data_IF_268640423278
#
_entry.id   IF_268640423278
#
_cell.length_a   1.000
_cell.length_b   1.000
_cell.length_c   1.000
_cell.angle_alpha   90.00
_cell.angle_beta   90.00
_cell.angle_gamma   90.00
#
_symmetry.space_group_name_H-M   'P 1'
#
loop_
_entity.id
_entity.type
_entity.pdbx_description
1 polymer ?
#
# COMPACT_ATOMS: atom_id res chain seq x y z
N UNK A 1 -53.20 82.54 -4.36
CA UNK A 1 -53.09 81.17 -5.32
C UNK A 1 -51.33 81.00 -4.75
N UNK A 2 -51.70 79.36 -3.86
CA UNK A 2 -50.48 78.86 -3.78
C UNK A 2 -50.40 77.87 -4.05
N UNK A 3 -49.18 77.48 -4.99
CA UNK A 3 -49.22 76.05 -5.27
C UNK A 3 -48.43 75.80 -4.13
N UNK A 4 -49.01 74.38 -4.25
CA UNK A 4 -47.81 73.78 -3.16
C UNK A 4 -47.24 72.50 -3.86
N UNK A 5 -45.91 72.40 -3.77
CA UNK A 5 -44.94 71.32 -4.42
C UNK A 5 -44.78 70.53 -3.15
N UNK A 6 -44.79 69.18 -4.02
CA UNK A 6 -44.82 68.09 -3.39
C UNK A 6 -43.52 67.18 -3.75
N UNK A 7 -42.59 67.17 -2.57
CA UNK A 7 -41.51 66.22 -2.88
C UNK A 7 -41.93 65.07 -2.67
N UNK A 8 -41.87 64.05 -3.58
CA UNK A 8 -41.22 62.56 -3.48
C UNK A 8 -39.86 62.10 -3.69
N UNK A 9 -40.05 61.67 -2.08
CA UNK A 9 -38.50 61.03 -1.91
C UNK A 9 -38.34 59.69 -2.52
N UNK A 10 -37.58 59.36 -3.24
CA UNK A 10 -37.44 58.05 -3.51
C UNK A 10 -36.27 57.44 -3.00
N UNK A 11 -36.62 56.48 -2.06
CA UNK A 11 -36.08 55.57 -1.43
C UNK A 11 -34.98 54.67 -2.06
N UNK A 12 -34.23 54.44 -2.82
CA UNK A 12 -33.60 52.70 -3.19
C UNK A 12 -32.69 52.51 -2.55
N UNK A 13 -33.79 51.15 -2.06
CA UNK A 13 -33.40 50.02 -1.42
C UNK A 13 -32.49 49.14 -2.72
N UNK A 14 -30.60 49.42 -2.33
CA UNK A 14 -29.85 48.20 -2.84
C UNK A 14 -30.40 46.70 -1.88
N UNK A 15 -30.50 46.32 -2.84
CA UNK A 15 -30.75 44.64 -2.19
C UNK A 15 -29.56 44.27 -2.54
N UNK A 16 -28.76 44.22 -1.47
CA UNK A 16 -27.15 43.30 -1.28
C UNK A 16 -27.59 41.84 -1.77
N UNK A 17 -27.71 40.92 -2.63
CA UNK A 17 -28.02 39.29 -3.07
C UNK A 17 -26.09 39.11 -2.87
N UNK A 18 -26.51 38.39 -1.46
CA UNK A 18 -24.89 37.68 -1.29
C UNK A 18 -25.12 36.58 -1.83
N UNK A 19 -25.03 36.22 -3.22
CA UNK A 19 -24.80 35.07 -3.72
C UNK A 19 -23.80 34.16 -3.45
N UNK A 20 -24.66 32.86 -2.71
CA UNK A 20 -24.31 31.95 -1.95
C UNK A 20 -23.55 31.14 -3.01
N UNK A 21 -21.93 31.36 -3.76
CA UNK A 21 -21.47 30.76 -4.28
C UNK A 21 -21.29 28.97 -4.20
N UNK A 22 -22.32 28.37 -4.02
CA UNK A 22 -22.23 26.77 -4.23
C UNK A 22 -21.18 26.59 -4.80
N UNK A 23 -19.63 26.12 -4.11
CA UNK A 23 -18.62 25.74 -4.47
C UNK A 23 -18.93 24.56 -5.98
N UNK A 24 -18.78 24.46 -7.25
CA UNK A 24 -19.02 23.34 -8.02
C UNK A 24 -18.41 21.90 -7.48
N UNK A 25 -18.66 21.46 -7.92
CA UNK A 25 -18.92 19.95 -7.28
C UNK A 25 -17.82 19.22 -8.35
N UNK A 26 -16.86 18.52 -8.45
CA UNK A 26 -16.01 17.82 -9.29
C UNK A 26 -15.98 17.06 -9.82
N UNK A 27 -16.45 16.11 -10.88
CA UNK A 27 -16.60 15.02 -10.81
C UNK A 27 -15.51 13.92 -9.65
N UNK A 28 -16.50 12.96 -9.10
CA UNK A 28 -16.09 11.61 -8.24
C UNK A 28 -14.93 10.41 -8.81
N UNK A 29 -14.11 11.06 -8.20
CA UNK A 29 -12.82 9.95 -8.70
C UNK A 29 -12.97 8.52 -7.32
N UNK A 30 -12.11 7.54 -8.34
CA UNK A 30 -11.83 6.55 -7.91
C UNK A 30 -10.41 5.71 -7.75
N UNK A 31 -10.35 5.67 -6.23
CA UNK A 31 -8.90 5.25 -5.61
C UNK A 31 -9.80 3.49 -5.51
N UNK A 32 -7.86 2.60 -6.20
CA UNK A 32 -8.27 1.41 -5.67
C UNK A 32 -6.97 1.00 -4.83
N UNK A 33 -6.97 0.41 -3.67
CA UNK A 33 -5.88 0.42 -2.73
C UNK A 33 -6.35 -0.67 -1.91
N UNK A 34 -4.91 -1.48 -2.12
CA UNK A 34 -4.82 -2.27 -0.78
C UNK A 34 -5.59 -2.31 0.22
N UNK A 35 -5.84 -4.09 0.53
CA UNK A 35 -6.98 -4.31 1.91
C UNK A 35 -6.33 -3.39 2.89
N UNK A 36 -5.13 -3.56 3.97
CA UNK A 36 -4.78 -3.27 5.05
C UNK A 36 -4.50 -1.81 4.86
N UNK A 37 -4.95 -1.22 4.04
CA UNK A 37 -4.41 0.76 3.44
C UNK A 37 -5.81 1.44 4.49
N UNK A 38 -7.04 0.28 4.54
CA UNK A 38 -8.54 1.30 4.66
C UNK A 38 -8.10 1.91 5.68
N UNK A 39 -8.03 1.78 6.84
CA UNK A 39 -7.94 3.19 8.24
C UNK A 39 -7.33 4.11 7.82
N UNK A 40 -5.99 3.96 6.76
CA UNK A 40 -4.93 5.33 6.66
C UNK A 40 -5.89 6.04 5.38
N UNK A 41 -6.42 5.10 4.41
CA UNK A 41 -6.86 6.32 3.51
C UNK A 41 -8.92 6.49 4.18
N UNK A 42 -8.71 6.66 5.61
CA UNK A 42 -10.14 6.78 5.86
C UNK A 42 -10.07 7.80 6.49
N UNK A 43 -8.46 8.20 6.80
CA UNK A 43 -7.85 9.59 7.47
C UNK A 43 -7.07 10.74 6.20
N UNK A 44 -6.82 10.00 5.35
CA UNK A 44 -6.18 10.68 4.32
C UNK A 44 -7.21 11.55 3.24
N UNK A 45 -8.12 10.56 3.35
CA UNK A 45 -9.46 11.41 2.24
C UNK A 45 -10.28 12.45 2.33
N UNK A 46 -10.54 12.32 3.91
CA UNK A 46 -11.07 13.70 4.55
C UNK A 46 -9.78 14.72 4.17
N UNK A 47 -8.92 14.65 4.68
CA UNK A 47 -7.84 15.66 4.58
C UNK A 47 -7.53 16.32 3.52
N UNK A 48 -7.59 15.33 2.55
CA UNK A 48 -7.50 15.83 0.64
C UNK A 48 -8.97 16.56 -0.05
N UNK A 49 -9.85 16.09 0.75
CA UNK A 49 -11.07 17.14 0.16
C UNK A 49 -11.15 17.93 1.05
N UNK A 50 -10.62 18.37 1.62
CA UNK A 50 -11.02 19.76 2.59
C UNK A 50 -9.30 20.50 1.82
N UNK A 51 -8.22 20.08 1.59
CA UNK A 51 -7.28 20.31 0.80
C UNK A 51 -7.76 20.86 -0.61
N UNK A 52 -8.00 20.19 -1.20
CA UNK A 52 -8.94 19.84 -2.68
C UNK A 52 -9.89 21.22 -2.44
N UNK A 53 -10.51 22.17 -1.86
CA UNK A 53 -11.54 22.61 -1.60
C UNK A 53 -10.97 23.84 -1.60
N UNK A 54 -9.68 23.94 -0.57
CA UNK A 54 -8.92 24.98 -0.53
C UNK A 54 -8.05 25.34 -1.79
N UNK A 55 -7.78 24.40 -2.38
CA UNK A 55 -6.79 24.85 -3.69
C UNK A 55 -7.44 24.89 -4.80
N UNK A 56 -8.53 24.52 -5.12
CA UNK A 56 -9.53 24.42 -6.17
C UNK A 56 -10.61 25.27 -5.82
N UNK A 57 -11.33 25.70 -5.05
CA UNK A 57 -12.45 25.92 -4.41
C UNK A 57 -13.45 25.33 -4.81
N UNK A 58 -13.39 24.07 -5.23
CA UNK A 58 -14.24 22.93 -5.43
C UNK A 58 -14.25 21.33 -4.36
N UNK A 59 -15.81 21.15 -4.64
CA UNK A 59 -15.77 20.00 -3.75
C UNK A 59 -15.32 18.71 -4.42
N UNK A 60 -14.87 17.84 -4.01
CA UNK A 60 -14.43 16.54 -4.61
C UNK A 60 -15.49 15.37 -3.88
N UNK A 61 -15.24 14.38 -4.29
CA UNK A 61 -15.68 13.25 -3.50
C UNK A 61 -14.84 11.52 -4.32
N UNK A 62 -14.23 11.37 -3.32
CA UNK A 62 -13.33 10.03 -3.53
C UNK A 62 -14.44 8.88 -3.65
N UNK A 63 -14.08 8.04 -4.78
CA UNK A 63 -14.47 6.54 -4.12
C UNK A 63 -13.58 5.58 -4.02
N UNK A 64 -13.32 5.04 -2.65
CA UNK A 64 -12.53 4.19 -2.55
C UNK A 64 -12.86 2.79 -2.63
N UNK A 65 -12.07 1.38 -3.32
CA UNK A 65 -12.00 0.19 -2.87
C UNK A 65 -10.78 -0.58 -2.34
N UNK A 66 -11.10 -1.38 -1.56
CA UNK A 66 -10.21 -1.97 -0.74
C UNK A 66 -9.75 -3.77 -0.87
N UNK A 67 -9.07 -3.94 -1.71
CA UNK A 67 -8.73 -5.44 -1.68
C UNK A 67 -7.03 -5.97 -1.61
N UNK A 68 -6.93 -7.11 -1.88
CA UNK A 68 -5.10 -7.35 -2.09
C UNK A 68 -4.36 -6.66 -3.62
N UNK A 69 -3.71 -5.89 -3.70
CA UNK A 69 -3.42 -5.21 -4.78
C UNK A 69 -3.26 -5.74 -6.38
N UNK A 70 -2.62 -7.37 -6.02
CA UNK A 70 -2.66 -8.16 -6.96
C UNK A 70 -4.03 -8.08 -8.42
N UNK A 71 -5.17 -8.48 -6.56
CA UNK A 71 -6.58 -9.08 -7.19
C UNK A 71 -7.11 -7.41 -7.47
N UNK A 72 -6.63 -6.22 -6.86
CA UNK A 72 -7.29 -4.80 -7.55
C UNK A 72 -6.84 -4.56 -9.18
N UNK A 73 -5.27 -5.25 -9.70
CA UNK A 73 -4.71 -5.28 -10.89
C UNK A 73 -5.92 -5.57 -12.07
N UNK A 74 -6.13 -7.28 -11.63
CA UNK A 74 -6.69 -7.74 -12.34
C UNK A 74 -8.06 -7.90 -12.38
N UNK A 75 -8.98 -6.81 -11.67
CA UNK A 75 -10.16 -6.33 -11.93
C UNK A 75 -10.23 -5.31 -12.48
N UNK A 76 -9.25 -4.06 -12.72
CA UNK A 76 -9.13 -3.31 -13.63
C UNK A 76 -8.31 -3.51 -15.18
N UNK A 77 -7.94 -4.93 -15.29
CA UNK A 77 -7.52 -5.39 -16.00
C UNK A 77 -8.82 -5.86 -16.63
N UNK A 78 -9.76 -6.68 -16.55
CA UNK A 78 -11.10 -6.96 -16.62
C UNK A 78 -12.18 -5.94 -16.93
N UNK A 79 -11.78 -4.63 -16.98
CA UNK A 79 -13.01 -3.64 -16.77
C UNK A 79 -13.04 -2.50 -15.58
N UNK A 80 -13.18 -2.54 -14.21
CA UNK A 80 -12.80 -2.37 -13.55
C UNK A 80 -12.36 -0.67 -13.84
N UNK A 81 -13.30 0.72 -13.80
CA UNK A 81 -13.44 1.80 -13.93
C UNK A 81 -12.93 2.37 -12.47
N UNK A 82 -11.51 2.77 -12.71
CA UNK A 82 -10.54 3.62 -11.45
C UNK A 82 -9.77 4.62 -11.74
N UNK A 83 -9.55 5.74 -11.47
CA UNK A 83 -9.18 6.87 -12.02
C UNK A 83 -7.38 6.82 -11.09
N UNK A 84 -7.29 6.46 -9.88
CA UNK A 84 -6.41 6.14 -9.69
C UNK A 84 -6.13 5.07 -9.05
N UNK A 85 -4.68 4.43 -8.75
CA UNK A 85 -3.99 3.13 -7.87
C UNK A 85 -3.31 3.66 -6.93
N UNK A 86 -3.34 3.14 -5.56
CA UNK A 86 -2.82 3.44 -3.98
C UNK A 86 -2.48 1.65 -4.48
N UNK A 87 -1.24 1.43 -4.72
CA UNK A 87 -0.98 -0.47 -4.62
C UNK A 87 0.40 -0.55 -3.48
N UNK A 88 0.57 -1.52 -3.30
CA UNK A 88 1.71 -2.70 -2.20
C UNK A 88 2.73 -2.95 -2.65
N UNK A 89 2.45 -2.77 -4.45
CA UNK A 89 3.16 -4.14 -4.86
C UNK A 89 3.48 -3.18 -6.46
N UNK A 90 4.69 -3.11 -6.83
CA UNK A 90 5.09 -2.55 -8.29
C UNK A 90 4.94 -3.19 -9.70
N UNK A 91 5.07 -3.75 -9.17
CA UNK A 91 4.70 -4.99 -10.53
C UNK A 91 3.29 -5.10 -11.08
N UNK A 92 2.48 -4.97 -9.89
CA UNK A 92 0.91 -4.43 -9.90
C UNK A 92 0.77 -3.82 -10.71
N UNK A 93 1.58 -2.48 -10.84
CA UNK A 93 1.28 -1.47 -11.58
C UNK A 93 1.77 -1.43 -13.06
N UNK A 94 3.22 -1.76 -13.01
CA UNK A 94 3.93 -2.54 -14.15
C UNK A 94 2.48 -3.18 -15.07
N UNK A 95 1.74 -4.14 -14.81
CA UNK A 95 1.31 -4.98 -15.23
C UNK A 95 0.22 -4.04 -15.78
N UNK A 96 -0.79 -2.90 -15.36
CA UNK A 96 -1.61 -2.24 -16.07
C UNK A 96 -1.06 -1.08 -17.06
N UNK A 97 0.34 -0.70 -16.82
CA UNK A 97 0.99 0.14 -17.95
C UNK A 97 1.21 -0.69 -19.34
N UNK A 98 1.76 -2.24 -18.87
CA UNK A 98 1.54 -3.00 -19.94
C UNK A 98 0.47 -3.15 -21.23
N UNK A 99 -0.70 -2.89 -20.10
CA UNK A 99 -2.11 -3.09 -20.79
C UNK A 99 -2.66 -1.98 -21.33
N UNK A 100 -1.88 -1.09 -21.18
CA UNK A 100 -2.23 -0.08 -21.90
C UNK A 100 -3.48 1.23 -21.05
N UNK A 101 -3.04 1.05 -20.05
CA UNK A 101 -4.02 1.85 -19.43
C UNK A 101 -3.47 2.90 -18.51
N UNK A 102 -2.18 2.67 -18.01
CA UNK A 102 -1.65 4.20 -17.78
C UNK A 102 -0.23 4.17 -18.80
N UNK A 103 0.59 5.28 -18.40
CA UNK A 103 1.88 5.36 -19.12
C UNK A 103 2.78 4.65 -19.32
N UNK A 104 3.41 4.23 -19.91
CA UNK A 104 4.86 3.31 -19.30
C UNK A 104 5.51 3.87 -18.44
N UNK A 105 5.94 5.33 -18.37
CA UNK A 105 6.85 5.96 -17.49
C UNK A 105 5.97 6.14 -16.25
N UNK A 106 5.44 5.67 -16.06
CA UNK A 106 4.23 6.17 -14.52
C UNK A 106 5.37 6.23 -13.49
N UNK A 107 6.46 5.61 -13.30
CA UNK A 107 7.07 5.70 -12.06
C UNK A 107 8.09 6.66 -11.85
N UNK A 108 8.36 7.79 -12.75
CA UNK A 108 8.92 8.80 -13.53
C UNK A 108 7.79 10.09 -12.95
N UNK A 109 6.78 9.56 -12.69
CA UNK A 109 5.60 10.87 -13.00
C UNK A 109 5.42 11.34 -11.58
N UNK A 110 6.29 10.68 -10.35
CA UNK A 110 6.05 11.92 -8.78
C UNK A 110 7.61 10.92 -8.33
N UNK A 111 7.55 11.57 -6.65
CA UNK A 111 8.98 11.08 -6.70
C UNK A 111 9.58 9.87 -6.36
N UNK A 112 10.40 9.31 -5.85
CA UNK A 112 10.76 8.08 -5.30
C UNK A 112 10.39 7.00 -5.90
N UNK A 113 10.16 6.54 -7.57
CA UNK A 113 9.42 5.84 -8.29
C UNK A 113 7.95 5.72 -7.63
N UNK A 114 7.37 6.95 -8.02
CA UNK A 114 5.77 7.07 -7.44
C UNK A 114 5.49 6.42 -6.20
N UNK A 115 6.52 6.25 -5.22
CA UNK A 115 5.94 5.78 -4.06
C UNK A 115 6.74 6.31 -3.00
N UNK A 116 5.36 7.48 -2.33
CA UNK A 116 5.16 8.25 -1.43
C UNK A 116 5.68 7.60 0.06
N UNK A 117 5.99 6.13 0.13
CA UNK A 117 6.39 5.67 1.30
C UNK A 117 6.62 4.01 0.96
N UNK A 118 7.08 3.52 1.98
CA UNK A 118 7.48 2.00 1.65
C UNK A 118 7.70 1.34 3.34
N UNK A 119 7.95 -0.22 3.19
CA UNK A 119 7.86 -0.51 4.47
C UNK A 119 8.85 -1.95 4.21
N UNK A 120 8.44 -3.11 4.98
CA UNK A 120 9.61 -4.04 4.50
C UNK A 120 8.77 -5.29 5.27
N UNK A 121 9.26 -6.41 4.74
CA UNK A 121 8.94 -7.69 5.52
C UNK A 121 9.68 -7.95 7.03
N UNK A 122 8.58 -8.58 7.66
CA UNK A 122 9.12 -8.35 9.45
C UNK A 122 7.64 -9.83 9.75
N UNK A 123 8.04 -10.30 11.02
CA UNK A 123 7.21 -11.64 11.57
C UNK A 123 6.47 -10.72 12.78
N UNK A 124 5.54 -11.48 13.00
CA UNK A 124 4.53 -11.42 14.04
C UNK A 124 4.48 -12.85 14.61
N UNK A 125 5.11 -13.00 15.91
CA UNK A 125 5.43 -14.10 16.55
C UNK A 125 4.38 -14.03 18.19
N UNK A 126 3.92 -15.58 18.68
CA UNK A 126 3.07 -15.48 20.13
C UNK A 126 4.10 -15.02 20.95
N UNK A 127 3.41 -14.72 21.96
CA UNK A 127 3.62 -14.23 23.10
C UNK A 127 4.63 -14.90 23.72
N UNK A 128 5.98 -14.34 24.45
CA UNK A 128 7.14 -14.65 24.63
C UNK A 128 8.17 -15.72 23.71
N UNK A 129 7.47 -15.20 22.25
CA UNK A 129 8.03 -16.22 21.09
C UNK A 129 8.48 -17.43 21.64
N UNK A 130 8.32 -18.50 21.90
CA UNK A 130 8.21 -19.98 22.04
C UNK A 130 8.57 -21.12 21.43
N UNK A 131 8.69 -19.85 19.78
CA UNK A 131 9.69 -20.98 18.99
C UNK A 131 11.07 -20.16 18.76
N UNK A 132 11.44 -19.29 19.21
CA UNK A 132 12.27 -18.56 19.30
C UNK A 132 12.78 -18.03 18.33
N UNK A 133 12.52 -17.33 17.60
CA UNK A 133 12.64 -16.99 15.95
C UNK A 133 13.10 -15.90 15.96
N UNK A 134 14.21 -15.70 15.19
CA UNK A 134 15.26 -14.48 15.24
C UNK A 134 15.06 -13.79 13.67
N UNK A 135 15.14 -14.45 12.77
CA UNK A 135 15.19 -14.34 11.35
C UNK A 135 15.17 -15.67 10.32
N UNK A 136 15.10 -15.32 9.19
CA UNK A 136 14.52 -16.11 8.37
C UNK A 136 14.88 -17.52 7.88
N UNK A 137 15.76 -17.65 8.49
CA UNK A 137 16.54 -19.11 8.98
C UNK A 137 15.52 -20.27 10.29
N UNK A 138 15.18 -19.21 10.56
CA UNK A 138 13.78 -20.10 11.67
C UNK A 138 12.88 -20.40 10.98
N UNK A 139 12.47 -19.57 10.11
CA UNK A 139 11.02 -20.19 9.41
C UNK A 139 10.96 -21.47 8.26
N UNK A 140 12.43 -21.99 8.27
CA UNK A 140 12.36 -23.33 7.77
C UNK A 140 12.40 -24.86 8.48
N UNK A 141 12.47 -24.27 9.58
CA UNK A 141 12.31 -25.64 10.46
C UNK A 141 10.94 -25.90 10.62
N UNK A 142 10.76 -27.37 10.66
CA UNK A 142 9.81 -28.08 10.55
C UNK A 142 8.80 -28.22 11.69
N UNK A 143 9.19 -27.81 13.01
CA UNK A 143 8.46 -27.20 14.50
C UNK A 143 7.71 -26.31 13.57
N UNK A 144 8.08 -24.97 12.96
CA UNK A 144 7.41 -23.95 12.78
C UNK A 144 6.53 -23.80 11.68
N UNK A 145 5.26 -23.08 12.28
CA UNK A 145 4.01 -22.82 11.03
C UNK A 145 3.79 -21.83 10.88
N UNK A 146 3.44 -21.20 9.48
CA UNK A 146 3.26 -19.55 9.28
C UNK A 146 2.29 -19.75 8.66
N UNK A 147 1.63 -18.39 9.03
CA UNK A 147 0.95 -17.52 8.43
C UNK A 147 1.66 -16.98 7.11
N UNK A 148 0.86 -16.37 5.83
CA UNK A 148 1.43 -16.10 4.87
C UNK A 148 0.07 -15.42 3.48
N UNK A 149 -0.03 -14.30 3.49
CA UNK A 149 -1.14 -14.42 1.91
C UNK A 149 -0.37 -15.13 0.91
N UNK A 150 -1.38 -15.14 -0.02
CA UNK A 150 -1.62 -15.80 -1.31
C UNK A 150 -0.30 -15.17 -1.96
N UNK A 151 0.51 -15.10 -2.33
CA UNK A 151 1.54 -14.36 -3.56
C UNK A 151 0.59 -13.95 -5.17
N UNK A 152 -0.40 -14.96 -5.50
CA UNK A 152 -0.91 -14.69 -6.64
C UNK A 152 -2.28 -13.75 -6.08
N UNK A 153 -2.35 -13.25 -5.05
CA UNK A 153 -3.43 -12.11 -5.17
C UNK A 153 -3.29 -11.29 -4.34
N UNK A 154 -2.16 -11.37 -3.39
CA UNK A 154 -1.65 -9.97 -2.68
C UNK A 154 0.20 -9.71 -2.87
N UNK A 155 -0.11 -8.39 -3.15
CA UNK A 155 1.71 -7.74 -3.33
C UNK A 155 1.97 -8.12 -1.84
N UNK A 156 1.76 -8.05 -0.90
CA UNK A 156 2.69 -8.26 0.76
C UNK A 156 3.15 -9.38 -0.11
N UNK A 157 2.21 -10.63 -0.14
CA UNK A 157 2.76 -11.42 -0.30
C UNK A 157 3.83 -11.74 -1.17
N UNK A 158 4.02 -11.13 -2.18
CA UNK A 158 5.13 -11.24 -3.28
C UNK A 158 6.08 -10.21 -2.39
N UNK A 159 6.29 -9.66 -1.92
CA UNK A 159 7.13 -8.98 -1.27
C UNK A 159 7.90 -9.93 0.13
N UNK A 160 6.81 -10.54 0.58
CA UNK A 160 7.19 -11.86 1.37
C UNK A 160 8.01 -12.36 0.97
N UNK A 161 7.77 -13.02 -0.04
CA UNK A 161 8.51 -14.22 -0.64
C UNK A 161 9.60 -13.49 -1.31
N UNK A 162 9.52 -12.78 -1.87
CA UNK A 162 10.85 -11.89 -2.19
C UNK A 162 11.71 -11.93 -1.28
N UNK A 163 11.93 -11.70 0.05
CA UNK A 163 12.28 -11.37 1.05
C UNK A 163 12.91 -12.65 1.67
N UNK A 164 12.21 -13.75 1.54
CA UNK A 164 12.60 -14.99 1.90
C UNK A 164 13.87 -15.11 0.65
N UNK A 165 13.41 -15.09 -0.72
CA UNK A 165 14.44 -15.33 -1.97
C UNK A 165 15.79 -14.47 -1.33
N UNK A 166 15.60 -13.29 -1.34
CA UNK A 166 16.85 -12.63 -1.63
C UNK A 166 17.72 -12.58 -0.32
N UNK A 167 17.05 -12.78 0.83
CA UNK A 167 17.63 -13.65 1.77
C UNK A 167 18.55 -14.85 1.50
N UNK A 168 17.85 -15.50 1.02
CA UNK A 168 18.19 -16.92 0.89
C UNK A 168 19.86 -16.69 -0.46
N UNK A 169 19.58 -15.77 -1.28
CA UNK A 169 20.19 -15.69 -2.52
C UNK A 169 21.39 -15.15 -1.92
N UNK A 170 21.36 -14.24 -0.53
CA UNK A 170 22.69 -13.71 -0.10
C UNK A 170 23.88 -14.78 0.66
N UNK A 171 22.81 -15.28 1.39
CA UNK A 171 22.95 -16.69 2.37
C UNK A 171 24.28 -17.63 1.68
N UNK A 172 23.52 -17.86 0.10
CA UNK A 172 24.17 -19.00 -0.37
C UNK A 172 24.95 -18.71 -1.71
N UNK A 173 25.25 -17.15 -1.74
CA UNK A 173 25.99 -16.91 -2.67
C UNK A 173 25.67 -16.87 -3.79
N UNK A 174 24.15 -16.68 -4.35
CA UNK A 174 23.46 -17.08 -5.54
C UNK A 174 23.10 -18.08 -6.13
N UNK A 175 23.31 -19.20 -5.60
CA UNK A 175 23.23 -20.88 -5.69
C UNK A 175 21.75 -21.01 -5.66
N UNK A 176 21.36 -21.11 -6.73
CA UNK A 176 19.63 -21.47 -7.14
C UNK A 176 18.90 -22.43 -6.43
N UNK A 177 19.90 -23.33 -6.63
CA UNK A 177 19.37 -24.86 -5.94
C UNK A 177 18.96 -24.78 -4.70
N UNK A 178 20.27 -24.55 -3.96
CA UNK A 178 19.79 -24.04 -2.21
C UNK A 178 18.68 -22.72 -2.15
N UNK A 179 19.01 -22.06 -2.73
CA UNK A 179 17.89 -20.74 -3.10
C UNK A 179 16.37 -20.92 -3.09
N UNK A 180 16.43 -22.01 -3.83
CA UNK A 180 15.07 -22.66 -3.95
C UNK A 180 14.48 -23.73 -3.09
N UNK A 181 15.19 -24.29 -2.71
CA UNK A 181 15.73 -25.13 -1.26
C UNK A 181 14.74 -24.14 -0.37
N UNK A 182 15.84 -23.65 -0.42
CA UNK A 182 15.64 -22.71 1.03
C UNK A 182 13.90 -21.93 1.15
N UNK A 183 13.42 -21.57 -0.07
CA UNK A 183 11.61 -20.73 0.31
C UNK A 183 10.99 -21.76 0.11
N UNK A 184 11.25 -22.65 -0.68
CA UNK A 184 10.44 -24.16 -0.95
C UNK A 184 10.24 -24.61 0.19
N UNK A 185 10.98 -24.91 1.56
CA UNK A 185 10.14 -24.60 2.98
C UNK A 185 9.86 -23.88 3.72
N UNK A 186 10.72 -22.70 3.48
CA UNK A 186 9.32 -21.72 3.84
C UNK A 186 7.96 -21.74 3.26
N UNK A 187 7.76 -21.81 2.31
CA UNK A 187 5.88 -22.27 2.06
C UNK A 187 5.58 -23.41 2.16
N UNK A 188 6.51 -24.68 2.27
CA UNK A 188 6.09 -25.86 2.83
C UNK A 188 5.87 -25.53 4.64
N UNK A 189 6.05 -24.83 4.81
CA UNK A 189 5.83 -24.52 6.61
C UNK A 189 4.16 -23.66 6.60
N UNK A 190 3.94 -23.13 5.47
CA UNK A 190 2.64 -22.29 5.55
C UNK A 190 1.52 -23.43 5.56
N UNK A 191 0.55 -22.80 6.89
CA UNK A 191 -0.81 -23.78 6.92
C UNK A 191 -1.64 -23.17 6.25
N UNK A 192 -1.56 -21.63 5.80
CA UNK A 192 -3.02 -21.04 5.25
C UNK A 192 -2.76 -20.14 4.61
N UNK A 193 -3.04 -19.67 3.37
CA UNK A 193 -2.79 -18.57 1.93
C UNK A 193 -3.82 -17.68 2.09
N UNK A 194 -4.24 -17.06 3.10
CA UNK A 194 -5.36 -16.16 2.73
C UNK A 194 -5.32 -15.04 1.73
N UNK A 195 -6.25 -14.55 1.09
CA UNK A 195 -6.12 -14.10 0.15
C UNK A 195 -5.60 -12.58 -0.03
N UNK A 196 -4.87 -11.61 1.08
CA UNK A 196 -5.25 -10.89 1.34
C UNK A 196 -3.78 -10.63 2.79
N UNK A 197 -3.48 -9.55 3.12
CA UNK A 197 -2.66 -8.97 4.15
C UNK A 197 -3.81 -8.86 5.77
N UNK A 198 -5.46 -8.25 5.18
CA UNK A 198 -5.93 -8.58 6.72
C UNK A 198 -6.70 -10.12 6.77
N UNK A 199 -6.69 -11.35 5.57
CA UNK A 199 -7.25 -12.29 6.26
C UNK A 199 -5.92 -12.97 6.41
N UNK A 200 -4.72 -12.81 6.26
CA UNK A 200 -4.00 -13.59 7.48
C UNK A 200 -3.90 -13.00 8.62
N UNK A 201 -4.03 -11.52 8.86
CA UNK A 201 -3.77 -11.07 10.56
C UNK A 201 -4.91 -12.07 10.91
N UNK A 202 -6.24 -11.88 10.32
CA UNK A 202 -7.51 -12.61 10.98
C UNK A 202 -7.30 -14.02 11.15
N UNK A 203 -6.44 -14.51 10.33
CA UNK A 203 -5.85 -16.08 10.03
C UNK A 203 -5.37 -16.28 11.69
N UNK A 204 -4.41 -15.02 12.03
CA UNK A 204 -3.11 -15.36 12.67
C UNK A 204 -3.25 -14.97 14.26
N UNK A 205 -4.35 -14.01 14.48
CA UNK A 205 -4.25 -12.90 15.29
C UNK A 205 -5.26 -13.50 16.12
N UNK A 206 -6.54 -13.64 14.78
CA UNK A 206 -8.12 -14.07 15.39
C UNK A 206 -8.39 -15.40 15.55
N UNK A 207 -7.92 -16.14 14.90
CA UNK A 207 -7.81 -17.62 14.43
C UNK A 207 -7.06 -18.08 15.13
N UNK A 208 -5.73 -17.92 15.79
CA UNK A 208 -5.24 -18.41 16.63
C UNK A 208 -3.67 -19.47 15.94
N UNK A 209 -4.11 -19.39 14.33
CA UNK A 209 -3.06 -20.19 13.09
C UNK A 209 -2.00 -20.04 13.57
N UNK A 210 -0.96 -20.81 12.81
CA UNK A 210 0.46 -21.03 12.93
C UNK A 210 0.90 -20.45 14.44
N UNK A 211 2.63 -20.41 14.11
CA UNK A 211 3.47 -19.57 14.78
C UNK A 211 3.68 -18.62 14.52
N UNK A 212 3.85 -17.81 13.73
CA UNK A 212 4.49 -16.65 12.81
C UNK A 212 3.45 -16.21 11.77
N UNK A 213 3.49 -15.01 12.41
CA UNK A 213 2.74 -14.66 10.62
C UNK A 213 4.01 -13.73 9.70
N UNK A 214 4.26 -13.70 8.80
CA UNK A 214 5.13 -13.22 7.73
C UNK A 214 3.94 -11.80 6.89
N UNK A 215 4.41 -10.48 7.52
CA UNK A 215 3.48 -9.85 6.41
C UNK A 215 4.38 -8.18 6.74
N UNK A 216 4.11 -7.15 6.57
CA UNK A 216 4.38 -5.85 6.82
C UNK A 216 4.82 -5.64 8.00
N UNK A 217 6.15 -4.63 7.96
CA UNK A 217 6.78 -4.06 9.02
C UNK A 217 5.69 -3.24 9.91
N UNK A 218 4.79 -2.74 8.96
CA UNK A 218 4.26 -1.30 9.13
C UNK A 218 2.55 -1.93 9.79
N UNK A 219 2.48 -3.37 9.21
CA UNK A 219 1.29 -4.21 9.80
C UNK A 219 1.26 -5.14 11.23
N UNK A 220 3.00 -5.47 11.09
CA UNK A 220 3.17 -6.38 12.64
C UNK A 220 3.21 -5.12 13.41
N UNK A 221 3.59 -3.81 13.61
CA UNK A 221 3.53 -2.98 15.03
C UNK A 221 1.98 -2.33 14.87
N UNK A 222 1.36 -2.62 13.96
CA UNK A 222 -0.36 -1.89 13.67
C UNK A 222 -0.57 -3.48 14.91
N UNK A 223 -0.62 -4.09 14.59
CA UNK A 223 -1.32 -5.57 15.46
C UNK A 223 -1.00 -6.21 16.40
N UNK A 224 0.81 -5.69 17.05
CA UNK A 224 1.16 -5.52 18.38
C UNK A 224 0.81 -4.78 19.47
N UNK A 225 0.47 -3.36 18.58
CA UNK A 225 0.11 -2.21 19.74
C UNK A 225 -0.98 -1.93 19.36
N UNK A 226 -1.90 -2.55 18.80
CA UNK A 226 -3.43 -1.86 18.39
C UNK A 226 -3.91 -3.00 19.85
N UNK A 227 -5.73 -1.77 20.19
CA UNK A 227 -6.43 -2.30 21.43
C UNK A 227 -6.95 -4.02 20.91
N UNK A 228 -7.31 -3.88 19.33
CA UNK A 228 -8.00 -5.16 19.35
C UNK A 228 -7.14 -6.46 19.68
N UNK A 229 -5.66 -6.50 19.28
CA UNK A 229 -4.83 -7.64 19.87
C UNK A 229 -3.94 -7.29 20.93
N UNK A 230 -4.11 -6.15 21.90
CA UNK A 230 -3.32 -6.23 22.98
C UNK A 230 -3.65 -7.33 23.86
N UNK A 231 -3.81 -7.89 24.05
CA UNK A 231 -4.39 -9.22 25.22
C UNK A 231 -3.15 -10.44 24.39
N UNK A 232 -3.60 -10.52 23.31
CA UNK A 232 -2.59 -11.40 22.68
C UNK A 232 -0.77 -11.62 22.99
N UNK A 233 -0.30 -10.27 23.73
CA UNK A 233 1.12 -10.06 23.81
C UNK A 233 1.83 -10.49 22.66
N UNK A 234 1.51 -10.47 20.97
CA UNK A 234 2.11 -10.64 19.93
C UNK A 234 3.89 -10.01 20.31
N UNK A 235 4.44 -10.91 20.06
CA UNK A 235 5.93 -10.06 19.66
C UNK A 235 6.32 -9.27 17.98
N UNK A 236 7.02 -8.72 17.83
CA UNK A 236 7.57 -8.68 16.49
C UNK A 236 9.05 -8.94 16.42
N UNK A 237 9.24 -9.38 15.13
CA UNK A 237 10.75 -10.10 15.21
C UNK A 237 11.07 -9.43 13.92
N UNK A 238 11.91 -8.19 13.19
CA UNK A 238 12.09 -7.51 12.50
C UNK A 238 14.08 -8.32 12.03
N UNK A 239 13.89 -9.18 10.96
CA UNK A 239 15.17 -9.96 10.66
C UNK A 239 15.99 -8.71 10.43
N UNK A 240 17.51 -8.88 10.41
CA UNK A 240 19.01 -8.15 10.19
C UNK A 240 18.66 -7.48 8.67
N UNK A 241 18.15 -8.53 7.66
CA UNK A 241 18.05 -8.48 6.22
C UNK A 241 16.86 -8.64 5.78
N UNK A 242 16.44 -7.62 5.04
CA UNK A 242 14.69 -8.15 4.41
C UNK A 242 14.50 -7.30 2.86
N UNK A 243 13.25 -7.07 2.42
CA UNK A 243 13.36 -6.45 1.41
C UNK A 243 12.92 -5.23 1.12
N UNK A 244 13.31 -4.28 0.12
CA UNK A 244 12.93 -3.34 0.31
C UNK A 244 11.10 -3.38 -0.48
N UNK A 245 10.20 -2.94 0.33
CA UNK A 245 8.88 -2.64 -0.15
C UNK A 245 8.25 -1.36 -0.42
N UNK A 246 8.49 -1.01 -1.71
CA UNK A 246 7.78 0.13 -2.53
C UNK A 246 6.35 0.54 -2.60
N UNK A 247 5.34 1.01 -1.96
CA UNK A 247 3.81 1.19 -2.55
C UNK A 247 3.59 2.28 -3.22
N UNK A 248 3.77 2.16 -4.88
CA UNK A 248 3.43 2.71 -5.76
C UNK A 248 2.02 3.15 -5.96
N UNK A 249 2.07 4.39 -6.27
CA UNK A 249 0.60 5.10 -6.90
C UNK A 249 0.76 5.62 -8.39
N UNK A 250 -0.11 5.53 -9.27
CA UNK A 250 -0.11 5.96 -10.41
C UNK A 250 -1.38 6.16 -10.50
N UNK A 251 -2.03 7.12 -11.93
CA UNK A 251 -2.62 8.03 -12.90
C UNK A 251 -3.23 6.32 -13.85
N UNK A 252 -4.16 6.21 -13.45
CA UNK A 252 -4.89 5.48 -14.71
C UNK A 252 -5.32 6.42 -15.67
N UNK A 253 -4.64 6.44 -16.43
CA UNK A 253 -4.69 7.75 -17.66
C UNK A 253 -5.37 7.49 -18.38
N UNK A 254 -5.75 6.36 -18.82
CA UNK A 254 -7.27 6.43 -19.86
C UNK A 254 -8.40 6.28 -19.24
N UNK A 255 -8.71 6.25 -18.10
CA UNK A 255 -9.75 6.49 -17.29
C UNK A 255 -9.63 7.85 -16.96
N UNK A 256 -8.68 8.30 -16.27
CA UNK A 256 -8.59 9.32 -15.94
C UNK A 256 -9.14 10.89 -16.56
N UNK A 257 -8.36 10.40 -18.23
CA UNK A 257 -8.80 11.12 -19.50
C UNK A 257 -10.26 11.25 -19.85
N UNK A 258 -10.24 9.89 -20.24
CA UNK A 258 -12.50 9.58 -20.17
C UNK A 258 -13.16 10.07 -19.56
N UNK A 259 -12.58 10.18 -17.93
CA UNK A 259 -13.64 11.16 -16.81
C UNK A 259 -13.36 12.57 -16.52
N UNK A 260 -12.31 12.88 -16.75
CA UNK A 260 -11.84 14.63 -16.67
C UNK A 260 -11.15 14.61 -15.35
N UNK A 261 -10.56 13.53 -14.78
CA UNK A 261 -11.12 13.52 -13.67
C UNK A 261 -9.29 13.71 -12.93
N UNK A 262 -7.89 14.15 -14.02
CA UNK A 262 -6.94 13.80 -14.08
C UNK A 262 -6.07 14.95 -13.20
N UNK A 263 -7.10 16.22 -13.00
CA UNK A 263 -5.95 17.00 -12.10
C UNK A 263 -6.74 16.54 -10.69
N UNK A 264 -8.02 16.65 -9.94
CA UNK A 264 -7.72 16.25 -8.83
C UNK A 264 -6.92 14.57 -8.97
N UNK A 265 -7.30 13.81 -9.73
CA UNK A 265 -5.96 12.56 -9.52
C UNK A 265 -4.93 12.99 -8.85
N UNK A 266 -4.36 13.88 -9.61
CA UNK A 266 -2.98 14.05 -9.85
C UNK A 266 -2.36 15.14 -8.56
N UNK A 267 -3.00 15.74 -8.26
CA UNK A 267 -3.29 15.98 -7.00
C UNK A 267 -3.53 15.49 -5.44
N UNK A 268 -4.31 14.59 -5.81
CA UNK A 268 -4.65 13.08 -4.62
C UNK A 268 -2.92 12.56 -4.04
N UNK A 269 -2.39 11.92 -5.21
CA UNK A 269 -1.16 11.79 -5.24
C UNK A 269 -0.15 12.58 -4.79
N UNK A 270 0.23 13.66 -5.52
CA UNK A 270 0.94 14.57 -4.74
C UNK A 270 0.92 14.68 -3.21
N UNK A 271 -0.62 14.89 -2.86
CA UNK A 271 -0.52 15.14 -1.52
C UNK A 271 -0.15 14.44 -0.54
N UNK A 272 0.20 12.58 -1.01
CA UNK A 272 0.86 11.83 -0.43
C UNK A 272 2.40 12.00 0.06
N UNK A 273 2.73 13.05 -0.63
CA UNK A 273 4.24 13.51 -0.25
C UNK A 273 4.51 14.43 0.34
N UNK A 274 3.42 15.49 0.74
CA UNK A 274 3.18 16.39 2.11
C UNK A 274 3.59 16.13 3.00
N UNK A 275 4.62 16.97 3.94
CA UNK A 275 5.04 16.84 4.88
C UNK A 275 3.83 16.48 6.40
N UNK A 276 3.00 16.93 6.28
CA UNK A 276 1.47 16.71 7.24
C UNK A 276 1.15 14.88 6.67
N UNK A 277 1.12 14.63 5.36
CA UNK A 277 0.41 13.27 5.22
C UNK A 277 1.89 12.19 5.22
N UNK A 278 3.37 12.60 4.85
CA UNK A 278 4.35 11.82 5.50
C UNK A 278 4.29 11.13 7.10
N UNK A 279 3.73 12.62 8.05
CA UNK A 279 3.81 12.26 9.65
C UNK A 279 2.57 11.43 9.88
N UNK A 280 1.84 11.40 9.09
CA UNK A 280 0.47 10.50 9.47
C UNK A 280 0.49 9.22 8.79
N UNK A 281 1.46 9.19 7.74
CA UNK A 281 1.93 7.52 7.14
C UNK A 281 2.87 6.96 8.66
N UNK A 282 3.81 7.91 9.48
CA UNK A 282 4.74 7.04 10.36
C UNK A 282 3.54 6.97 11.70
N UNK A 283 2.48 7.66 11.42
CA UNK A 283 1.13 6.76 12.66
C UNK A 283 1.14 5.53 12.54
N UNK A 284 0.40 5.15 11.17
CA UNK A 284 0.19 3.78 10.86
C UNK A 284 1.37 2.88 10.65
N UNK A 285 2.73 3.35 11.08
CA UNK A 285 3.93 2.79 11.00
C UNK A 285 4.79 2.37 9.42
N UNK A 286 4.36 2.77 8.32
CA UNK A 286 5.23 3.73 6.95
C UNK A 286 6.61 4.37 7.35
N UNK A 287 7.46 3.68 6.95
CA UNK A 287 8.65 4.21 6.83
C UNK A 287 8.34 5.32 5.26
N UNK A 288 8.93 7.14 5.44
CA UNK A 288 8.77 7.71 4.87
C UNK A 288 9.79 8.01 3.82
N UNK A 289 9.64 9.52 3.21
CA UNK A 289 10.34 10.27 2.78
C UNK A 289 11.32 11.40 3.22
N UNK A 290 10.38 11.92 3.59
CA UNK A 290 10.28 13.60 4.06
C UNK A 290 11.31 13.49 5.16
N UNK A 291 12.65 14.02 4.85
CA UNK A 291 14.19 14.33 5.85
C UNK A 291 13.83 14.62 6.81
N UNK A 292 12.89 15.32 7.14
CA UNK A 292 12.16 15.87 8.64
C UNK A 292 11.62 15.18 9.38
N UNK A 293 10.66 14.76 8.63
CA UNK A 293 9.71 13.30 9.81
C UNK A 293 11.27 12.37 9.47
N UNK A 294 11.39 11.61 8.52
CA UNK A 294 12.74 10.36 8.64
C UNK A 294 13.26 10.53 9.70
N UNK A 295 13.86 12.00 10.26
CA UNK A 295 15.25 12.01 11.32
C UNK A 295 14.02 11.86 12.22
N UNK A 296 12.80 12.97 13.04
CA UNK A 296 12.08 12.66 13.99
C UNK A 296 11.27 11.30 13.89
N UNK A 297 11.13 10.30 13.53
CA UNK A 297 10.56 9.21 13.57
C UNK A 297 12.06 8.20 13.52
N UNK A 298 12.95 8.39 13.47
CA UNK A 298 13.83 7.13 13.71
C UNK A 298 14.10 6.11 14.31
N UNK A 299 13.51 6.24 15.80
CA UNK A 299 14.07 5.26 16.81
C UNK A 299 12.12 4.60 16.98
N UNK A 300 11.91 4.76 15.99
CA UNK A 300 10.73 4.25 15.74
C UNK A 300 10.69 2.54 15.20
N UNK A 301 11.42 2.83 14.04
CA UNK A 301 12.10 1.42 13.21
C UNK A 301 12.97 0.91 13.69
N UNK A 302 12.90 -0.27 13.67
CA UNK A 302 14.15 -1.27 14.30
C UNK A 302 15.47 -1.31 13.02
N UNK A 303 16.23 -1.26 13.46
CA UNK A 303 17.96 -1.39 12.13
C UNK A 303 17.04 -2.28 11.71
N UNK A 304 17.48 -2.29 9.91
CA UNK A 304 16.94 -3.48 8.81
C UNK A 304 18.04 -2.93 8.11
N UNK A 305 18.71 -3.87 7.45
CA UNK A 305 18.92 -3.75 5.78
C UNK A 305 18.02 -4.21 4.98
N UNK A 306 17.67 -2.89 4.18
CA UNK A 306 16.65 -3.07 3.17
C UNK A 306 17.42 -3.52 1.37
N UNK A 307 16.90 -4.97 0.92
CA UNK A 307 17.61 -4.87 0.12
C UNK A 307 16.20 -4.86 -1.27
N UNK A 308 16.88 -3.93 -2.51
CA UNK A 308 15.59 -3.39 -3.03
C UNK A 308 16.09 -4.87 -4.49
N UNK A 309 14.70 -5.50 -4.63
CA UNK A 309 14.63 -6.61 -5.78
C UNK A 309 15.04 -6.12 -6.61
N UNK A 310 14.95 -5.19 -7.42
CA UNK A 310 15.74 -4.44 -9.04
C UNK A 310 17.05 -4.43 -9.10
N UNK A 311 17.71 -4.28 -7.98
CA UNK A 311 18.76 -4.72 -8.41
C UNK A 311 19.73 -5.50 -7.95
N UNK A 312 18.76 -6.84 -7.77
CA UNK A 312 19.56 -7.99 -7.05
C UNK A 312 18.74 -9.18 -8.41
N UNK A 313 17.77 -8.95 -8.61
CA UNK A 313 16.95 -10.11 -9.79
C UNK A 313 16.40 -9.40 -10.76
N UNK A 314 17.20 -8.00 -11.26
CA UNK A 314 16.83 -7.73 -12.37
C UNK A 314 15.48 -6.94 -12.71
N UNK A 315 15.12 -6.32 -13.99
CA UNK A 315 13.79 -5.40 -13.70
C UNK A 315 12.16 -6.20 -13.18
N UNK A 316 11.05 -5.93 -12.82
CA UNK A 316 10.19 -6.32 -11.87
C UNK A 316 9.69 -7.10 -13.18
N UNK A 317 10.34 -7.25 -14.33
CA UNK A 317 9.20 -7.53 -15.52
C UNK A 317 10.09 -8.77 -15.52
N UNK A 318 11.24 -9.12 -15.19
CA UNK A 318 12.12 -10.35 -15.15
C UNK A 318 11.78 -11.01 -13.68
N UNK A 319 11.64 -10.58 -12.63
CA UNK A 319 10.89 -10.69 -11.81
C UNK A 319 9.63 -11.45 -11.57
N UNK A 320 8.56 -10.74 -12.26
CA UNK A 320 7.30 -10.98 -12.57
C UNK A 320 7.58 -12.22 -13.58
N UNK A 321 8.20 -12.80 -14.52
CA UNK A 321 8.33 -13.54 -15.68
C UNK A 321 8.35 -14.91 -15.03
N UNK A 322 10.12 -14.67 -13.84
CA UNK A 322 10.38 -15.71 -13.09
C UNK A 322 10.09 -16.46 -12.10
N UNK A 323 8.91 -15.76 -11.44
CA UNK A 323 8.58 -16.06 -10.01
C UNK A 323 7.26 -16.22 -9.89
N UNK A 324 6.45 -15.24 -10.75
CA UNK A 324 5.01 -15.37 -10.65
C UNK A 324 4.20 -15.04 -11.64
N UNK A 325 4.19 -15.68 -12.71
CA UNK A 325 3.43 -15.66 -13.89
C UNK A 325 3.38 -17.23 -13.99
N UNK A 326 2.78 -17.84 -14.61
CA UNK A 326 1.70 -19.47 -14.53
C UNK A 326 3.39 -19.96 -15.03
N UNK A 327 3.03 -20.89 -14.41
CA UNK A 327 4.63 -22.14 -14.11
C UNK A 327 5.90 -21.23 -13.94
N UNK A 328 5.89 -20.04 -13.50
CA UNK A 328 6.77 -19.62 -13.23
C UNK A 328 7.98 -20.43 -11.69
N UNK A 329 8.60 -19.89 -10.93
CA UNK A 329 8.97 -20.74 -9.46
C UNK A 329 8.38 -21.14 -8.72
N UNK A 330 7.28 -19.89 -8.18
CA UNK A 330 6.63 -19.64 -7.12
C UNK A 330 5.73 -21.11 -7.17
N UNK A 331 5.28 -21.60 -8.33
CA UNK A 331 4.74 -22.36 -8.67
C UNK A 331 4.90 -23.77 -9.23
N UNK A 332 5.91 -23.84 -9.26
CA UNK A 332 7.22 -24.79 -9.09
C UNK A 332 7.08 -25.21 -7.40
N UNK A 333 7.68 -24.55 -6.77
CA UNK A 333 7.70 -24.74 -5.67
C UNK A 333 6.29 -25.20 -4.65
N UNK A 334 5.47 -24.53 -4.91
CA UNK A 334 4.43 -25.12 -4.19
C UNK A 334 3.80 -25.99 -4.64
N UNK A 335 3.45 -26.55 -6.10
CA UNK A 335 3.34 -27.94 -6.29
C UNK A 335 4.51 -29.36 -5.65
N UNK A 336 5.80 -28.63 -5.47
CA UNK A 336 6.53 -29.74 -4.76
C UNK A 336 6.28 -29.67 -3.21
N UNK A 337 5.69 -29.08 -2.73
CA UNK A 337 5.50 -28.89 -1.16
C UNK A 337 4.68 -29.77 -0.83
N UNK A 338 3.25 -30.27 -2.31
CA UNK A 338 2.50 -31.14 -1.45
C UNK A 338 2.71 -32.44 -1.86
#
# INVERSE_FOLDING_TARGET
>A
MLKKIVLASVASATLLTTSLTHAAADTPFHNASYDIARELFGEINPLFVEHWKQQSGKEVKIIQSFAGSSRQAQDIIQGKKVDVVTFNQVSDVDILAKRGLLRDDWAKQFPNNASPYYSTTAFLVREGNPKNIKGWDDLIRDDVKLVFPNPKTSGNARYSYLGAWLFANEKFNGDQEKVKAFVGKVLKNVENFPTGGRGATVAFAQNGQGDVLLTFESEVINIANGDEFKSANLQIVVPEVSVLAEFPVAIVDKVADERGTREQAKAFLEFQYSKDIQQLLTRYNYRVHHPEVVEATKAQFAPVRLINPNEVLGSWDDITAKHFDNGGILDQLLAEGR
#
